data_IF_153584474272
#
_entry.id   IF_153584474272
#
_cell.length_a   1.000
_cell.length_b   1.000
_cell.length_c   1.000
_cell.angle_alpha   90.00
_cell.angle_beta   90.00
_cell.angle_gamma   90.00
#
_symmetry.space_group_name_H-M   'P 1'
#
loop_
_entity.id
_entity.type
_entity.pdbx_description
1 polymer ?
#
# COMPACT_ATOMS: atom_id res chain seq x y z
N UNK A 1 17.79 35.83 -38.28
CA UNK A 1 16.79 35.89 -37.16
C UNK A 1 17.32 34.51 -36.39
N UNK A 2 18.52 34.82 -35.20
CA UNK A 2 19.23 33.85 -34.67
C UNK A 2 18.13 32.72 -33.39
N UNK A 3 18.45 31.71 -33.97
CA UNK A 3 17.72 30.50 -33.39
C UNK A 3 18.22 30.64 -31.64
N UNK A 4 18.51 30.73 -30.99
CA UNK A 4 19.14 30.45 -29.40
C UNK A 4 18.28 29.00 -29.26
N UNK A 5 19.04 28.23 -29.07
CA UNK A 5 19.12 27.10 -28.68
C UNK A 5 18.77 27.26 -27.31
N UNK A 6 17.65 26.18 -26.41
CA UNK A 6 17.63 26.46 -25.43
C UNK A 6 18.76 25.67 -24.26
N UNK A 7 19.44 26.78 -23.34
CA UNK A 7 20.22 26.42 -22.24
C UNK A 7 19.99 25.25 -21.40
N UNK A 8 20.90 24.01 -21.36
CA UNK A 8 21.41 23.30 -20.58
C UNK A 8 20.79 23.69 -18.95
N UNK A 9 20.08 24.43 -18.97
CA UNK A 9 19.67 25.07 -17.58
C UNK A 9 17.73 24.69 -17.58
N UNK A 10 17.61 24.50 -18.69
CA UNK A 10 15.51 23.95 -18.84
C UNK A 10 15.47 22.80 -18.76
N UNK A 11 15.89 21.82 -18.90
CA UNK A 11 15.95 20.37 -18.79
C UNK A 11 15.32 19.82 -17.02
N UNK A 12 15.36 21.22 -15.75
CA UNK A 12 15.01 20.23 -14.53
C UNK A 12 13.91 21.13 -14.01
N UNK A 13 12.95 22.03 -14.79
CA UNK A 13 11.84 22.37 -14.30
C UNK A 13 10.38 21.99 -14.27
N UNK A 14 10.20 21.98 -13.40
CA UNK A 14 8.36 21.27 -13.65
C UNK A 14 7.57 22.01 -15.04
N UNK A 15 6.56 21.29 -16.05
CA UNK A 15 6.35 21.98 -16.69
C UNK A 15 5.36 22.78 -16.05
N UNK A 16 4.53 24.09 -17.00
CA UNK A 16 3.67 24.68 -16.51
C UNK A 16 2.26 24.00 -16.73
N UNK A 17 2.26 22.71 -17.35
CA UNK A 17 0.74 22.40 -16.91
C UNK A 17 0.96 21.83 -15.65
N UNK A 18 1.67 21.11 -14.98
CA UNK A 18 2.02 20.45 -14.37
C UNK A 18 2.25 20.78 -13.08
N UNK A 19 2.62 22.26 -13.13
CA UNK A 19 2.82 23.16 -11.64
C UNK A 19 1.78 23.60 -11.58
N UNK A 20 0.45 23.92 -12.38
CA UNK A 20 -0.53 24.24 -12.93
C UNK A 20 -1.67 23.17 -11.73
N UNK A 21 -1.79 21.97 -12.35
CA UNK A 21 -2.23 21.16 -11.68
C UNK A 21 -1.62 20.77 -10.60
N UNK A 22 -0.79 20.59 -10.08
CA UNK A 22 0.01 21.10 -8.44
C UNK A 22 -0.69 21.85 -7.72
N UNK A 23 -0.79 22.81 -8.36
CA UNK A 23 -1.18 24.46 -7.64
C UNK A 23 -2.09 24.59 -7.26
N UNK A 24 -3.55 23.37 -8.18
CA UNK A 24 -4.79 23.59 -8.03
C UNK A 24 -5.52 22.28 -7.31
N UNK A 25 -4.52 21.43 -6.78
CA UNK A 25 -4.85 20.33 -6.26
C UNK A 25 -4.30 21.12 -5.01
N UNK A 26 -3.42 21.36 -4.18
CA UNK A 26 -3.01 22.10 -3.41
C UNK A 26 -4.05 23.22 -2.50
N UNK A 27 -4.47 23.97 -3.59
CA UNK A 27 -5.45 25.14 -3.52
C UNK A 27 -7.04 24.41 -3.11
N UNK A 28 -7.54 23.55 -3.83
CA UNK A 28 -8.58 22.09 -3.37
C UNK A 28 -8.13 21.66 -1.76
N UNK A 29 -7.16 21.28 -1.47
CA UNK A 29 -6.84 21.32 0.08
C UNK A 29 -6.98 21.72 0.39
N UNK A 30 -6.17 23.39 0.80
CA UNK A 30 -6.11 24.08 1.78
C UNK A 30 -7.79 24.78 1.98
N UNK A 31 -8.54 24.89 0.46
CA UNK A 31 -9.71 25.73 1.14
C UNK A 31 -10.83 24.02 0.88
N UNK A 32 -10.72 22.97 1.67
CA UNK A 32 -11.12 21.74 2.00
C UNK A 32 -11.79 22.62 3.40
N UNK A 33 -12.96 21.67 3.12
CA UNK A 33 -14.15 22.12 4.43
C UNK A 33 -13.66 21.78 5.69
N UNK A 34 -13.25 20.32 5.77
CA UNK A 34 -12.22 19.82 6.83
C UNK A 34 -11.72 20.15 7.83
N UNK A 35 -10.33 21.14 6.92
CA UNK A 35 -9.72 22.27 7.41
C UNK A 35 -9.84 23.34 8.10
N UNK A 36 -11.20 23.73 7.20
CA UNK A 36 -11.69 25.47 8.10
C UNK A 36 -12.65 24.67 8.75
N UNK A 37 -13.23 23.59 9.29
CA UNK A 37 -14.04 23.14 10.19
C UNK A 37 -13.74 24.23 12.14
N UNK A 38 -14.92 24.06 12.21
CA UNK A 38 -14.29 25.14 13.83
C UNK A 38 -14.24 23.72 15.35
N UNK A 39 -14.59 22.96 14.76
CA UNK A 39 -13.70 22.03 15.61
C UNK A 39 -12.46 21.38 15.47
N UNK A 40 -11.83 21.85 14.41
CA UNK A 40 -10.47 21.57 14.18
C UNK A 40 -9.51 22.75 15.17
N UNK A 41 -8.57 21.87 16.32
CA UNK A 41 -8.12 22.61 17.53
C UNK A 41 -6.85 23.47 17.13
N UNK A 42 -6.30 24.35 17.18
CA UNK A 42 -5.28 25.59 16.96
C UNK A 42 -4.26 24.67 16.79
N UNK A 43 -3.69 23.49 17.42
CA UNK A 43 -2.29 22.51 17.69
C UNK A 43 -3.02 21.78 16.56
N UNK A 44 -3.89 21.14 16.21
CA UNK A 44 -4.89 20.10 14.95
C UNK A 44 -4.15 20.85 13.80
N UNK A 45 -4.74 22.67 13.92
CA UNK A 45 -4.61 23.64 12.32
C UNK A 45 -2.69 23.69 12.06
N UNK A 46 -1.92 24.07 13.32
CA UNK A 46 -0.22 24.23 12.78
C UNK A 46 0.09 22.61 12.55
N UNK A 47 -0.08 21.31 13.31
CA UNK A 47 -0.04 20.26 12.58
C UNK A 47 0.13 20.24 11.18
N UNK A 48 -1.01 20.17 10.41
CA UNK A 48 -1.64 20.37 9.44
C UNK A 48 -0.92 20.86 8.29
N UNK A 49 -0.88 22.91 8.91
CA UNK A 49 -0.41 23.90 8.17
C UNK A 49 1.14 23.85 7.92
N UNK A 50 1.57 24.05 9.28
CA UNK A 50 3.28 24.21 9.18
C UNK A 50 4.06 22.87 9.47
N UNK A 51 3.34 21.94 10.42
CA UNK A 51 4.05 20.42 10.50
C UNK A 51 4.74 20.58 11.80
N UNK A 52 3.99 21.91 12.98
CA UNK A 52 4.61 21.41 14.46
C UNK A 52 3.69 20.57 15.14
N UNK A 53 4.15 19.97 15.53
CA UNK A 53 3.57 18.78 16.74
C UNK A 53 3.29 19.35 18.43
N UNK A 54 2.52 19.44 19.01
CA UNK A 54 1.94 19.60 20.22
C UNK A 54 2.75 18.26 20.68
N UNK A 55 3.29 18.73 21.98
CA UNK A 55 3.82 17.59 22.97
C UNK A 55 4.95 16.36 22.69
N UNK A 56 5.60 17.18 21.30
CA UNK A 56 6.43 16.00 20.38
C UNK A 56 7.63 15.69 21.11
N UNK A 57 7.74 16.46 22.32
CA UNK A 57 9.25 16.30 23.37
C UNK A 57 8.66 15.54 24.47
N UNK A 58 7.98 15.13 24.86
CA UNK A 58 7.34 13.88 25.17
C UNK A 58 7.22 12.49 24.92
N UNK A 59 7.54 12.65 23.63
CA UNK A 59 7.75 11.13 22.56
C UNK A 59 9.30 10.02 23.07
N UNK A 60 8.70 8.95 23.72
CA UNK A 60 9.65 8.40 24.50
C UNK A 60 10.78 7.65 23.50
N UNK A 61 10.07 7.00 22.24
CA UNK A 61 10.80 6.50 21.12
C UNK A 61 11.72 7.74 20.46
N UNK A 62 12.81 7.60 20.62
CA UNK A 62 13.51 8.84 20.06
C UNK A 62 13.47 8.64 18.81
N UNK A 63 13.74 7.42 18.17
CA UNK A 63 13.54 7.31 17.12
C UNK A 63 12.20 8.04 15.97
N UNK A 64 10.73 8.05 16.66
CA UNK A 64 9.92 7.89 16.12
C UNK A 64 9.90 9.84 16.05
N UNK A 65 10.67 10.56 17.56
CA UNK A 65 10.83 12.09 17.17
C UNK A 65 11.63 12.28 16.79
N UNK A 66 12.79 11.83 16.08
CA UNK A 66 13.82 12.36 15.31
C UNK A 66 13.08 12.07 14.05
N UNK A 67 12.02 10.95 13.35
CA UNK A 67 11.47 10.95 12.34
C UNK A 67 10.79 12.10 12.12
N UNK A 68 9.49 12.52 12.77
CA UNK A 68 8.93 13.64 13.33
C UNK A 68 9.40 14.86 12.78
N UNK A 69 10.39 15.08 13.51
CA UNK A 69 11.27 16.45 13.31
C UNK A 69 12.11 16.80 12.42
N UNK A 70 12.99 15.47 12.00
CA UNK A 70 13.65 15.78 10.42
C UNK A 70 12.64 15.62 9.44
N UNK A 71 11.65 15.02 9.24
CA UNK A 71 10.71 15.07 8.49
C UNK A 71 9.84 15.98 8.15
N UNK A 72 9.43 17.05 9.60
CA UNK A 72 8.48 18.04 9.49
C UNK A 72 8.07 18.58 8.20
N UNK A 73 6.61 18.30 7.94
CA UNK A 73 6.24 19.25 6.79
C UNK A 73 4.71 19.15 6.96
N UNK A 74 3.98 20.71 6.26
CA UNK A 74 2.40 21.05 6.38
C UNK A 74 2.65 21.61 5.25
N UNK A 75 1.16 21.71 5.06
CA UNK A 75 0.48 22.20 3.62
C UNK A 75 1.30 23.94 3.51
N UNK A 76 1.29 24.62 4.07
CA UNK A 76 1.98 26.18 4.00
C UNK A 76 3.70 25.97 3.54
N UNK A 77 4.25 24.88 4.17
CA UNK A 77 5.82 24.29 3.61
C UNK A 77 5.13 23.69 2.59
N UNK A 78 4.72 23.38 1.95
CA UNK A 78 4.35 22.25 0.61
C UNK A 78 4.07 24.16 -0.29
N UNK A 79 3.50 25.05 -0.23
CA UNK A 79 2.91 25.95 -0.96
C UNK A 79 4.02 26.77 -1.16
N UNK A 80 4.96 26.94 -0.22
CA UNK A 80 6.04 27.95 0.16
C UNK A 80 7.15 27.07 -0.98
N UNK A 81 7.05 26.05 -1.23
CA UNK A 81 8.26 24.66 -2.20
C UNK A 81 7.35 25.04 -3.41
N UNK A 82 6.09 25.30 -3.20
CA UNK A 82 5.48 24.99 -5.03
C UNK A 82 5.69 26.49 -5.58
N UNK A 83 6.04 27.15 -4.83
CA UNK A 83 5.64 29.13 -5.41
C UNK A 83 4.52 29.31 -6.19
N UNK A 84 4.54 30.17 -6.41
CA UNK A 84 3.43 31.28 -7.63
C UNK A 84 3.56 30.93 -8.71
N UNK A 85 4.73 30.83 -9.33
CA UNK A 85 5.00 30.13 -10.65
C UNK A 85 5.95 28.93 -10.93
N UNK A 86 6.04 28.44 -12.12
CA UNK A 86 6.72 27.08 -12.23
C UNK A 86 8.54 27.99 -12.11
N UNK A 87 8.75 28.62 -12.48
CA UNK A 87 10.19 29.68 -12.51
C UNK A 87 10.85 29.06 -10.70
N UNK A 88 10.04 29.39 -10.05
CA UNK A 88 10.32 29.69 -8.07
C UNK A 88 10.17 28.19 -7.54
N UNK A 89 9.42 27.37 -8.41
CA UNK A 89 9.08 26.08 -7.77
C UNK A 89 9.94 24.83 -7.59
N UNK A 90 10.52 24.54 -6.22
CA UNK A 90 11.20 23.58 -6.01
C UNK A 90 11.06 22.08 -6.11
N UNK A 91 9.92 21.73 -6.38
CA UNK A 91 9.47 20.31 -7.34
C UNK A 91 9.61 19.89 -8.63
N UNK A 92 10.88 19.53 -8.71
CA UNK A 92 11.14 19.23 -10.29
C UNK A 92 10.01 18.46 -11.02
N UNK A 93 9.26 17.75 -10.55
CA UNK A 93 8.28 16.38 -11.02
C UNK A 93 6.71 16.86 -9.68
N UNK A 94 5.78 16.36 -10.56
CA UNK A 94 4.53 16.14 -9.70
C UNK A 94 4.58 15.36 -8.77
N UNK A 95 5.33 13.82 -8.77
CA UNK A 95 5.82 13.44 -8.02
C UNK A 95 6.04 13.32 -6.70
N UNK A 96 7.06 14.22 -7.03
CA UNK A 96 8.32 14.74 -5.85
C UNK A 96 7.09 15.89 -5.02
N UNK A 97 6.20 16.74 -6.08
CA UNK A 97 4.79 17.60 -5.02
C UNK A 97 4.31 16.53 -4.03
N UNK A 98 3.81 15.79 -4.58
CA UNK A 98 2.80 14.63 -3.90
C UNK A 98 3.30 13.77 -2.68
N UNK A 99 4.72 13.58 -2.99
CA UNK A 99 5.50 12.61 -2.34
C UNK A 99 5.49 13.19 -0.89
N UNK A 100 5.88 14.87 -0.75
CA UNK A 100 5.75 16.00 0.53
C UNK A 100 4.38 15.92 0.84
N UNK A 101 2.97 16.14 -0.29
CA UNK A 101 1.89 16.12 0.65
C UNK A 101 1.51 14.78 1.22
N UNK A 102 1.58 14.03 0.58
CA UNK A 102 1.84 12.86 1.51
C UNK A 102 2.58 12.67 2.82
N UNK A 103 3.50 12.82 3.05
CA UNK A 103 4.37 13.12 4.17
C UNK A 103 3.50 14.11 5.77
N UNK A 104 2.86 15.15 4.90
CA UNK A 104 2.19 16.21 6.05
C UNK A 104 1.42 15.25 6.60
N UNK A 105 0.00 14.25 5.79
CA UNK A 105 -0.56 13.68 6.51
C UNK A 105 -0.09 12.19 6.67
N UNK A 106 0.76 11.61 6.79
CA UNK A 106 1.41 10.04 6.69
C UNK A 106 2.26 10.81 8.44
N UNK A 107 3.01 11.66 8.62
CA UNK A 107 3.52 12.09 9.97
C UNK A 107 2.60 12.11 11.33
N UNK A 108 1.47 13.03 10.77
CA UNK A 108 0.38 13.56 11.53
C UNK A 108 -0.45 11.87 11.94
N UNK A 109 -0.89 10.89 11.28
CA UNK A 109 -1.27 9.76 11.28
C UNK A 109 -0.75 8.70 11.73
N UNK A 110 0.69 9.09 11.63
CA UNK A 110 1.84 8.20 12.84
C UNK A 110 1.72 8.61 13.90
N UNK A 111 1.95 9.64 14.65
CA UNK A 111 2.33 10.71 15.55
C UNK A 111 0.89 10.46 16.29
N UNK A 112 0.14 10.58 15.59
CA UNK A 112 -1.68 10.49 16.20
C UNK A 112 -2.05 8.83 16.61
N UNK A 113 -1.42 7.81 15.71
CA UNK A 113 -1.71 6.73 16.50
C UNK A 113 -0.64 5.66 17.44
N UNK A 114 0.36 6.87 17.49
CA UNK A 114 1.33 6.49 18.63
C UNK A 114 0.86 7.12 19.93
N UNK A 115 0.29 8.01 19.53
CA UNK A 115 -0.69 8.76 21.04
C UNK A 115 -1.81 8.02 21.26
N UNK A 116 -2.37 7.55 20.55
CA UNK A 116 -3.62 6.65 20.54
C UNK A 116 -3.45 5.53 21.94
N UNK A 117 -2.16 4.63 21.40
CA UNK A 117 -1.55 3.67 22.10
C UNK A 117 -1.26 4.00 23.45
N UNK A 118 -0.20 5.28 23.11
CA UNK A 118 0.46 5.19 24.49
C UNK A 118 0.30 6.50 25.47
N UNK A 119 -0.17 7.49 24.98
CA UNK A 119 -0.93 8.53 25.75
C UNK A 119 -2.17 9.12 25.18
N UNK A 120 -3.37 8.36 25.61
CA UNK A 120 -4.41 8.60 25.21
C UNK A 120 -5.28 9.82 25.16
N UNK A 121 -5.29 10.22 26.64
CA UNK A 121 -5.59 11.72 27.19
C UNK A 121 -5.16 13.07 26.14
N UNK A 122 -3.87 12.80 25.49
CA UNK A 122 -3.33 13.69 24.46
C UNK A 122 -3.82 13.29 23.02
N UNK A 123 -4.47 12.47 22.54
CA UNK A 123 -4.65 11.75 20.99
C UNK A 123 -6.02 12.91 20.77
N UNK A 124 -5.87 13.27 19.66
CA UNK A 124 -6.81 13.82 18.93
C UNK A 124 -7.13 13.22 17.66
N UNK A 125 -8.43 12.78 18.15
CA UNK A 125 -9.55 11.82 17.13
C UNK A 125 -9.60 12.76 16.14
N UNK A 126 -10.05 14.33 16.54
CA UNK A 126 -10.44 15.05 15.14
C UNK A 126 -9.41 15.12 14.40
N UNK A 127 -7.81 15.70 14.54
CA UNK A 127 -6.98 16.04 13.66
C UNK A 127 -6.93 14.81 12.96
N UNK A 128 -6.63 13.35 13.75
CA UNK A 128 -5.99 12.15 13.51
C UNK A 128 -7.58 11.56 12.09
N UNK A 129 -8.66 11.98 12.21
CA UNK A 129 -10.09 11.61 11.12
C UNK A 129 -10.04 12.93 9.85
N UNK A 130 -9.48 13.97 10.18
CA UNK A 130 -9.59 15.41 9.34
C UNK A 130 -7.93 14.93 8.83
N UNK A 131 -6.78 14.58 8.63
CA UNK A 131 -5.71 13.96 8.09
C UNK A 131 -6.15 13.02 7.14
N UNK A 132 -6.72 11.68 7.46
CA UNK A 132 -7.15 10.77 6.67
C UNK A 132 -8.32 11.31 5.57
N UNK A 133 -9.17 12.17 5.74
CA UNK A 133 -10.46 12.61 5.29
C UNK A 133 -9.37 13.48 3.80
N UNK A 134 -8.49 14.33 4.22
CA UNK A 134 -7.54 15.15 3.71
C UNK A 134 -6.84 14.44 2.52
N UNK A 135 -5.92 13.45 3.14
CA UNK A 135 -5.19 12.21 2.36
C UNK A 135 -6.06 11.50 1.12
N UNK A 136 -7.35 11.18 1.80
CA UNK A 136 -7.95 10.32 0.58
C UNK A 136 -8.36 11.35 0.04
N UNK A 137 -9.29 12.51 -0.11
CA UNK A 137 -9.32 13.20 -1.25
C UNK A 137 -8.02 14.00 -1.71
N UNK A 138 -7.00 13.90 -1.11
CA UNK A 138 -5.57 14.54 -1.99
C UNK A 138 -5.54 13.02 -3.31
N UNK A 139 -5.16 11.77 -2.73
CA UNK A 139 -5.42 10.06 -3.80
C UNK A 139 -6.45 10.72 -4.75
N UNK A 140 -7.52 11.05 -3.99
CA UNK A 140 -8.23 10.85 -5.74
C UNK A 140 -8.21 12.17 -6.62
N UNK A 141 -7.62 13.40 -6.56
CA UNK A 141 -7.55 14.27 -7.14
C UNK A 141 -5.59 13.92 -7.65
N UNK A 142 -4.76 13.19 -6.91
CA UNK A 142 -3.58 12.60 -7.66
C UNK A 142 -4.03 12.11 -8.73
N UNK A 143 -4.64 10.53 -8.50
CA UNK A 143 -5.05 9.89 -9.55
C UNK A 143 -5.80 10.55 -10.57
N UNK A 144 -6.85 11.24 -10.21
CA UNK A 144 -7.78 12.30 -11.59
C UNK A 144 -6.75 12.91 -12.73
N UNK A 145 -5.89 13.81 -11.99
CA UNK A 145 -5.25 14.98 -12.64
C UNK A 145 -4.12 14.97 -12.62
N UNK A 146 -3.42 14.70 -11.70
CA UNK A 146 -1.42 15.19 -11.63
C UNK A 146 -0.96 13.16 -11.99
N UNK A 147 -1.35 11.84 -11.73
CA UNK A 147 -1.31 10.78 -12.47
C UNK A 147 -0.22 10.74 -13.67
N UNK A 148 -1.26 11.63 -14.29
CA UNK A 148 -1.38 11.77 -16.01
C UNK A 148 0.05 12.56 -16.21
N UNK A 149 0.61 13.29 -15.66
CA UNK A 149 1.93 14.47 -15.51
C UNK A 149 3.49 13.55 -14.73
N UNK A 150 2.83 12.39 -13.97
CA UNK A 150 3.77 11.41 -13.99
C UNK A 150 4.39 10.35 -15.13
N UNK A 151 3.02 10.05 -15.30
CA UNK A 151 3.05 8.53 -16.16
C UNK A 151 4.20 9.37 -17.79
N UNK A 152 3.74 10.94 -18.01
CA UNK A 152 4.14 10.79 -19.70
C UNK A 152 5.74 11.30 -19.76
N UNK A 153 6.27 11.53 -18.03
CA UNK A 153 7.42 11.44 -18.31
C UNK A 153 8.32 10.34 -18.58
N UNK A 154 7.36 8.87 -18.08
CA UNK A 154 8.02 7.60 -18.04
C UNK A 154 8.15 7.11 -19.44
N UNK A 155 7.46 7.99 -20.40
CA UNK A 155 7.76 7.05 -22.04
C UNK A 155 8.69 7.51 -22.86
N UNK A 156 9.82 8.35 -22.13
CA UNK A 156 10.93 8.85 -23.03
C UNK A 156 11.67 7.49 -22.45
N UNK A 157 12.49 6.75 -23.75
CA UNK A 157 13.46 5.97 -23.74
C UNK A 157 14.82 6.64 -23.48
N UNK A 158 14.67 5.83 -22.10
CA UNK A 158 16.28 6.46 -21.33
C UNK A 158 17.30 5.02 -21.23
N UNK A 159 18.36 4.84 -21.91
CA UNK A 159 19.67 4.16 -21.95
C UNK A 159 19.69 2.60 -21.36
N UNK A 160 19.58 1.96 -21.31
CA UNK A 160 20.58 0.23 -20.38
C UNK A 160 21.42 0.30 -19.73
N UNK A 161 21.25 0.78 -18.32
CA UNK A 161 21.76 0.16 -17.13
C UNK A 161 21.83 -1.58 -16.58
N UNK A 162 22.89 -1.78 -16.92
CA UNK A 162 22.75 -3.41 -16.65
C UNK A 162 22.90 -3.56 -15.23
N UNK A 163 22.30 -4.09 -14.52
CA UNK A 163 21.92 -4.55 -13.12
C UNK A 163 23.39 -5.35 -12.32
N UNK A 164 23.84 -4.63 -10.94
CA UNK A 164 24.84 -5.31 -10.47
C UNK A 164 24.26 -6.18 -9.67
N UNK A 165 24.87 -7.57 -9.02
CA UNK A 165 23.93 -8.27 -8.23
C UNK A 165 24.44 -8.07 -6.72
N UNK A 166 23.60 -7.66 -5.82
CA UNK A 166 23.65 -7.65 -4.37
C UNK A 166 23.19 -9.09 -3.31
N UNK A 167 24.22 -8.88 -2.49
CA UNK A 167 24.54 -10.21 -2.02
C UNK A 167 23.47 -11.42 -1.31
N UNK A 168 23.45 -12.73 -1.50
CA UNK A 168 22.54 -13.20 -0.42
C UNK A 168 22.91 -13.48 1.20
N UNK A 169 21.43 -13.56 2.36
CA UNK A 169 22.20 -13.70 3.35
C UNK A 169 21.63 -15.12 3.81
N UNK A 170 22.07 -15.99 4.46
CA UNK A 170 22.18 -17.36 5.04
C UNK A 170 20.88 -18.05 5.80
N UNK A 171 20.62 -19.54 5.51
CA UNK A 171 19.66 -20.10 5.92
C UNK A 171 20.33 -20.95 6.93
N UNK A 172 19.93 -21.02 8.02
CA UNK A 172 19.65 -22.28 9.28
C UNK A 172 18.89 -22.40 9.83
N UNK A 173 18.34 -24.04 9.72
CA UNK A 173 18.39 -25.18 10.37
C UNK A 173 17.65 -26.06 10.61
N UNK A 174 17.85 -27.29 10.11
CA UNK A 174 17.10 -28.66 9.88
C UNK A 174 17.14 -29.63 11.14
N UNK A 175 16.06 -30.51 11.17
CA UNK A 175 16.61 -31.95 12.34
C UNK A 175 15.73 -32.71 11.25
N UNK A 176 15.95 -34.01 11.37
CA UNK A 176 16.79 -35.14 10.58
C UNK A 176 15.40 -35.86 9.99
N UNK A 177 15.55 -36.68 8.93
CA UNK A 177 15.13 -37.89 8.54
C UNK A 177 15.59 -39.38 9.10
N UNK A 178 14.14 -40.31 8.85
CA UNK A 178 15.23 -41.24 8.36
C UNK A 178 14.57 -41.62 6.92
N UNK A 179 16.03 -42.63 6.24
CA UNK A 179 15.88 -42.76 4.86
C UNK A 179 14.28 -44.06 4.60
N UNK A 180 13.76 -44.04 3.72
CA UNK A 180 13.77 -45.50 2.70
C UNK A 180 13.36 -44.63 1.63
N UNK A 181 14.08 -45.50 0.46
CA UNK A 181 14.17 -45.39 -0.77
C UNK A 181 13.09 -45.48 -1.65
N UNK A 182 12.20 -44.53 -2.14
CA UNK A 182 11.88 -44.16 -3.94
C UNK A 182 12.05 -43.58 -4.68
N UNK A 183 13.01 -43.54 -5.88
CA UNK A 183 13.05 -42.45 -6.77
C UNK A 183 11.94 -42.99 -7.53
N UNK A 184 11.41 -41.76 -7.94
CA UNK A 184 11.13 -41.11 -9.43
C UNK A 184 12.16 -40.29 -10.02
N UNK A 185 12.55 -40.02 -10.86
CA UNK A 185 13.57 -38.80 -11.75
C UNK A 185 11.84 -38.69 -12.45
N UNK A 186 11.42 -36.99 -12.21
CA UNK A 186 10.24 -36.80 -13.58
C UNK A 186 10.99 -34.66 -12.96
N UNK A 187 10.81 -34.04 -13.72
CA UNK A 187 11.00 -32.38 -13.04
C UNK A 187 9.74 -31.84 -12.22
N UNK A 188 10.46 -31.10 -10.90
CA UNK A 188 9.75 -30.75 -9.86
C UNK A 188 9.44 -29.57 -10.45
N UNK A 189 9.26 -29.17 -12.13
CA UNK A 189 8.95 -27.84 -12.72
C UNK A 189 7.52 -27.89 -13.64
N UNK A 190 7.12 -26.52 -13.56
CA UNK A 190 6.06 -26.25 -14.35
C UNK A 190 5.79 -26.67 -15.84
N UNK A 191 4.53 -27.55 -15.93
CA UNK A 191 4.83 -27.68 -17.71
C UNK A 191 4.97 -26.14 -18.64
N UNK A 192 5.02 -26.31 -19.73
CA UNK A 192 5.77 -25.80 -20.43
C UNK A 192 3.95 -24.87 -20.88
N UNK A 193 2.99 -25.88 -20.94
CA UNK A 193 1.70 -25.36 -21.04
C UNK A 193 0.91 -24.58 -19.71
N UNK A 194 1.33 -25.04 -18.72
CA UNK A 194 1.06 -24.28 -17.26
C UNK A 194 1.80 -22.98 -17.05
N UNK A 195 3.04 -22.94 -17.12
CA UNK A 195 3.88 -21.37 -17.84
C UNK A 195 2.76 -20.72 -19.21
N UNK A 196 2.45 -21.08 -19.88
CA UNK A 196 1.38 -20.27 -21.03
C UNK A 196 0.32 -19.51 -20.14
N UNK A 197 -0.13 -20.73 -19.74
CA UNK A 197 -1.20 -19.92 -18.82
C UNK A 197 -1.28 -19.60 -17.84
N UNK A 198 -0.30 -19.78 -16.92
CA UNK A 198 0.05 -18.68 -16.01
C UNK A 198 0.85 -17.46 -16.18
N UNK A 199 1.17 -16.96 -17.06
CA UNK A 199 1.68 -15.84 -18.11
C UNK A 199 0.85 -15.17 -18.73
N UNK A 200 -0.34 -15.91 -19.38
CA UNK A 200 -2.02 -15.35 -19.55
C UNK A 200 -2.28 -14.91 -18.83
N UNK A 201 -2.63 -15.36 -17.59
CA UNK A 201 -3.44 -14.55 -16.34
C UNK A 201 -2.53 -13.59 -15.79
N UNK A 202 -1.36 -13.64 -15.44
CA UNK A 202 -0.60 -12.27 -15.40
C UNK A 202 -1.16 -11.22 -15.98
N UNK A 203 -0.63 -11.12 -17.10
CA UNK A 203 -1.07 -10.34 -18.38
C UNK A 203 -2.56 -10.48 -18.42
N UNK A 204 -3.65 -10.72 -18.30
CA UNK A 204 -5.33 -10.47 -18.14
C UNK A 204 -5.70 -9.92 -16.86
N UNK A 205 -4.60 -10.03 -15.61
CA UNK A 205 -4.81 -9.07 -14.32
C UNK A 205 -4.11 -7.65 -14.66
N UNK A 206 -2.86 -7.90 -15.08
CA UNK A 206 -2.19 -6.31 -15.21
C UNK A 206 -3.04 -5.58 -16.27
N UNK A 207 -3.51 -5.83 -16.94
CA UNK A 207 -4.03 -5.15 -17.91
C UNK A 207 -5.94 -4.82 -17.83
N UNK A 208 -5.74 -5.35 -16.41
CA UNK A 208 -7.87 -5.43 -16.19
C UNK A 208 -8.00 -3.73 -15.95
N UNK A 209 -9.08 -3.62 -16.38
CA UNK A 209 -9.18 -2.29 -16.18
C UNK A 209 -11.23 -2.33 -15.59
N UNK A 210 -11.70 -1.56 -14.72
CA UNK A 210 -13.02 -1.56 -14.31
C UNK A 210 -13.32 -0.06 -14.67
N UNK A 211 -13.97 0.49 -15.34
CA UNK A 211 -14.74 1.83 -15.23
C UNK A 211 -13.23 2.87 -15.95
N UNK A 212 -12.85 1.92 -16.77
CA UNK A 212 -11.65 2.69 -17.53
C UNK A 212 -10.28 3.04 -16.54
N UNK A 213 -10.33 2.88 -14.83
CA UNK A 213 -9.40 2.40 -14.00
C UNK A 213 -8.93 1.36 -14.05
N UNK A 214 -7.53 1.28 -13.72
CA UNK A 214 -6.28 0.02 -14.25
C UNK A 214 -6.38 -0.11 -12.90
N UNK A 215 -7.11 -1.11 -12.11
CA UNK A 215 -7.12 -2.09 -11.28
C UNK A 215 -5.82 -2.18 -9.99
N UNK A 216 -4.77 -2.52 -11.27
CA UNK A 216 -4.08 -3.56 -11.02
C UNK A 216 -2.59 -2.47 -10.57
N UNK A 217 -2.84 -1.50 -11.35
CA UNK A 217 -1.46 -0.43 -11.21
C UNK A 217 -0.96 -0.51 -9.45
N UNK A 218 -1.46 -0.57 -8.52
CA UNK A 218 -0.66 -0.47 -7.29
C UNK A 218 0.16 -1.49 -6.85
N UNK A 219 -0.32 -2.42 -7.44
CA UNK A 219 0.32 -3.47 -7.11
C UNK A 219 1.49 -4.78 -7.95
N UNK A 220 1.98 -3.52 -8.99
CA UNK A 220 2.99 -3.70 -9.78
C UNK A 220 4.33 -3.64 -9.31
N UNK A 221 4.65 -3.22 -8.48
CA UNK A 221 6.03 -2.84 -7.62
C UNK A 221 5.71 -3.05 -6.58
N UNK A 222 7.06 -3.53 -5.43
CA UNK A 222 6.85 -3.77 -4.55
C UNK A 222 6.84 -2.79 -3.39
N UNK A 223 6.20 -2.67 -2.51
CA UNK A 223 5.88 -1.72 -1.16
C UNK A 223 6.66 -1.26 -1.08
N UNK A 224 6.77 0.36 -1.35
CA UNK A 224 7.95 1.22 -0.69
C UNK A 224 8.11 1.11 0.75
N UNK A 225 8.53 0.60 1.21
CA UNK A 225 9.17 0.74 3.01
C UNK A 225 9.97 2.04 3.32
N UNK A 226 10.17 2.33 2.80
CA UNK A 226 10.57 4.01 3.39
C UNK A 226 9.03 5.04 3.65
N UNK A 227 8.32 4.64 2.27
CA UNK A 227 7.33 5.25 2.89
C UNK A 227 6.05 4.35 3.77
N UNK A 228 6.10 3.41 4.15
CA UNK A 228 5.32 2.03 5.08
C UNK A 228 6.15 1.48 5.54
N UNK A 229 6.87 2.22 6.79
CA UNK A 229 8.12 1.67 7.58
C UNK A 229 7.21 -0.20 8.34
N UNK A 230 6.13 0.30 9.12
CA UNK A 230 5.65 -0.83 9.33
C UNK A 230 5.53 -2.02 8.34
N UNK A 231 5.14 -2.22 6.91
CA UNK A 231 4.89 -3.15 6.28
C UNK A 231 5.63 -4.24 6.38
N UNK A 232 7.27 -4.34 6.66
CA UNK A 232 8.08 -5.15 6.66
C UNK A 232 7.67 -6.15 8.17
N UNK A 233 7.17 -5.34 9.24
CA UNK A 233 6.76 -6.14 9.75
C UNK A 233 5.21 -6.32 10.24
N UNK A 234 4.07 -5.97 9.74
CA UNK A 234 2.64 -6.75 9.11
C UNK A 234 2.71 -7.49 8.09
N UNK A 235 3.22 -7.40 7.31
CA UNK A 235 3.76 -8.02 6.17
C UNK A 235 4.94 -8.93 5.90
N UNK A 236 5.23 -9.91 6.55
CA UNK A 236 6.03 -11.09 6.42
C UNK A 236 6.05 -11.50 4.91
N UNK A 237 5.30 -12.32 4.16
CA UNK A 237 5.47 -12.84 3.21
C UNK A 237 5.48 -11.85 2.02
N UNK A 238 6.01 -11.02 1.23
CA UNK A 238 5.44 -10.05 0.52
C UNK A 238 5.40 -10.56 -0.98
N UNK A 239 4.69 -9.97 -1.55
CA UNK A 239 4.58 -10.17 -3.08
C UNK A 239 3.97 -9.48 -4.04
N UNK A 240 4.42 -9.31 -5.35
CA UNK A 240 3.79 -7.85 -6.14
C UNK A 240 3.89 -8.82 -7.82
N UNK A 241 3.73 -7.96 -8.80
CA UNK A 241 2.89 -9.02 -9.78
C UNK A 241 4.29 -8.67 -10.92
N UNK A 242 5.03 -7.82 -10.41
CA UNK A 242 6.50 -7.92 -11.51
C UNK A 242 6.91 -8.95 -10.82
N UNK A 243 7.44 -9.40 -9.52
CA UNK A 243 8.21 -10.56 -8.37
C UNK A 243 7.38 -11.62 -9.24
N UNK A 244 6.10 -12.07 -9.63
CA UNK A 244 6.02 -12.78 -10.16
C UNK A 244 5.64 -13.11 -11.26
N UNK A 245 5.85 -11.95 -12.29
CA UNK A 245 6.20 -12.38 -13.61
C UNK A 245 8.05 -13.16 -13.86
N UNK A 246 8.71 -12.42 -12.95
CA UNK A 246 10.29 -13.10 -12.44
C UNK A 246 10.13 -14.45 -11.75
N UNK A 247 9.73 -15.09 -11.25
CA UNK A 247 9.41 -16.50 -10.44
C UNK A 247 9.21 -17.04 -11.69
N UNK A 248 7.95 -16.69 -12.70
CA UNK A 248 7.40 -17.54 -13.86
C UNK A 248 8.66 -17.52 -14.95
N UNK A 249 9.10 -16.52 -15.36
CA UNK A 249 10.29 -16.36 -16.31
C UNK A 249 11.75 -17.36 -15.83
N UNK A 250 11.93 -17.20 -14.27
CA UNK A 250 13.36 -17.96 -13.74
C UNK A 250 12.77 -19.62 -13.44
N UNK A 251 11.52 -19.86 -13.57
CA UNK A 251 10.87 -21.20 -13.30
C UNK A 251 11.01 -21.76 -11.93
N UNK A 252 10.67 -20.39 -11.52
CA UNK A 252 10.87 -20.67 -9.73
C UNK A 252 9.96 -21.42 -8.85
N UNK A 253 8.98 -21.25 -10.16
CA UNK A 253 6.95 -22.24 -9.45
C UNK A 253 7.60 -23.48 -9.79
N UNK A 254 7.30 -24.75 -8.59
CA UNK A 254 7.57 -25.88 -8.98
C UNK A 254 5.98 -26.21 -9.23
N UNK A 255 4.99 -25.79 -9.14
CA UNK A 255 3.84 -25.95 -9.26
C UNK A 255 2.81 -24.64 -9.70
N UNK A 256 1.68 -24.72 -10.66
CA UNK A 256 0.89 -23.72 -11.03
C UNK A 256 -0.32 -23.27 -9.78
N UNK A 257 -0.43 -24.65 -8.74
CA UNK A 257 -1.09 -24.06 -7.13
C UNK A 257 0.22 -22.85 -6.64
N UNK A 258 0.99 -22.94 -6.96
CA UNK A 258 2.14 -22.12 -6.11
C UNK A 258 2.26 -20.56 -6.65
N UNK A 259 1.96 -20.52 -8.07
CA UNK A 259 2.02 -19.24 -8.83
C UNK A 259 0.35 -18.95 -8.41
N UNK A 260 -0.49 -19.78 -8.39
CA UNK A 260 -1.88 -19.28 -7.61
C UNK A 260 -1.96 -18.21 -6.58
N UNK A 261 -1.44 -19.36 -5.50
CA UNK A 261 -0.99 -19.11 -4.44
C UNK A 261 0.07 -17.58 -4.05
N UNK A 262 0.96 -17.17 -4.87
CA UNK A 262 1.10 -15.33 -4.70
C UNK A 262 0.42 -14.65 -5.42
N UNK A 263 -0.04 -15.11 -6.53
CA UNK A 263 -1.16 -14.02 -6.73
C UNK A 263 -2.09 -13.80 -5.66
N UNK A 264 -2.78 -14.92 -5.11
CA UNK A 264 -3.41 -14.48 -4.28
C UNK A 264 -3.20 -13.90 -2.80
N UNK A 265 -1.76 -14.09 -2.88
CA UNK A 265 -1.04 -13.21 -1.52
C UNK A 265 -0.63 -11.99 -1.64
N UNK A 266 -0.49 -11.59 -2.69
CA UNK A 266 -0.50 -10.15 -3.00
C UNK A 266 -1.78 -9.38 -2.66
N UNK A 267 -2.94 -9.89 -3.10
CA UNK A 267 -4.61 -9.12 -2.75
C UNK A 267 -4.23 -9.27 -1.40
N UNK A 268 -4.27 -10.43 -0.89
CA UNK A 268 -4.71 -10.91 0.77
C UNK A 268 -3.87 -9.96 1.18
N UNK A 269 -2.40 -10.14 1.02
CA UNK A 269 -1.30 -8.46 1.90
C UNK A 269 -2.09 -7.46 1.55
N UNK A 270 -2.67 -7.21 0.84
CA UNK A 270 -3.36 -6.02 0.34
C UNK A 270 -4.22 -5.70 1.78
N UNK A 271 -5.52 -6.71 1.50
CA UNK A 271 -6.31 -6.57 2.55
C UNK A 271 -6.01 -6.39 4.14
N UNK A 272 -4.81 -7.57 4.63
CA UNK A 272 -4.60 -7.50 6.07
C UNK A 272 -3.45 -6.17 6.19
N UNK A 273 -2.76 -5.01 5.20
CA UNK A 273 -2.10 -4.14 5.66
C UNK A 273 -3.57 -3.34 5.65
N UNK A 274 -4.06 -2.92 4.80
CA UNK A 274 -5.01 -1.80 4.79
C UNK A 274 -6.78 -2.59 5.65
N UNK A 275 -6.07 -2.44 6.71
CA UNK A 275 -7.26 -3.06 7.73
C UNK A 275 -8.34 -1.99 7.83
N UNK A 276 -7.89 -0.50 7.31
CA UNK A 276 -8.87 0.23 7.79
C UNK A 276 -9.85 0.61 6.95
N UNK A 277 -11.03 -0.55 6.90
CA UNK A 277 -12.00 -0.63 5.69
C UNK A 277 -12.25 1.14 4.62
N UNK A 278 -12.90 1.99 5.41
CA UNK A 278 -13.49 3.07 5.03
C UNK A 278 -12.42 4.20 4.51
N UNK A 279 -10.87 4.02 5.18
CA UNK A 279 -10.02 4.83 4.55
C UNK A 279 -8.83 4.50 3.43
N UNK A 280 -8.95 2.99 3.36
CA UNK A 280 -8.15 2.50 2.18
C UNK A 280 -9.55 1.62 1.16
N UNK A 281 -10.93 1.74 1.43
CA UNK A 281 -12.27 1.63 0.55
C UNK A 281 -11.01 1.14 -0.77
N UNK A 282 -10.99 2.10 -1.39
CA UNK A 282 -10.15 2.74 -2.84
C UNK A 282 -9.28 1.06 -2.92
N UNK A 283 -8.17 1.12 -2.49
CA UNK A 283 -7.16 -0.19 -2.77
C UNK A 283 -7.59 -1.27 -2.23
N UNK A 284 -8.68 -1.07 -1.06
CA UNK A 284 -9.42 -2.77 -0.81
C UNK A 284 -10.49 -3.09 -1.87
N UNK A 285 -11.15 -2.49 -2.55
CA UNK A 285 -11.87 -2.67 -3.92
C UNK A 285 -10.75 -3.19 -5.17
N UNK A 286 -10.12 -2.37 -5.49
CA UNK A 286 -8.91 -2.99 -6.49
C UNK A 286 -8.77 -4.55 -6.03
N UNK A 287 -8.77 -5.00 -4.62
CA UNK A 287 -7.57 -5.53 -3.87
C UNK A 287 -8.98 -7.22 -4.30
N UNK A 288 -9.78 -6.66 -3.87
CA UNK A 288 -11.08 -7.68 -3.77
C UNK A 288 -11.93 -8.25 -5.03
N UNK A 289 -11.54 -7.21 -6.01
CA UNK A 289 -12.40 -7.49 -7.63
C UNK A 289 -11.25 -7.91 -8.53
N UNK A 290 -9.76 -7.64 -8.70
CA UNK A 290 -8.77 -8.41 -8.66
C UNK A 290 -8.42 -9.89 -8.18
N UNK A 291 -9.02 -10.11 -7.06
CA UNK A 291 -9.23 -11.49 -6.74
C UNK A 291 -10.09 -12.47 -7.39
N UNK A 292 -11.62 -12.04 -7.31
CA UNK A 292 -12.59 -12.08 -7.85
C UNK A 292 -11.67 -12.50 -9.41
N UNK A 293 -11.34 -11.37 -10.30
CA UNK A 293 -11.17 -11.65 -11.34
C UNK A 293 -10.04 -12.88 -11.71
N UNK A 294 -9.54 -12.69 -10.62
CA UNK A 294 -7.82 -14.27 -10.51
C UNK A 294 -8.76 -15.43 -10.52
N UNK A 295 -9.63 -15.52 -9.36
CA UNK A 295 -10.55 -17.04 -9.22
C UNK A 295 -11.37 -17.28 -11.00
N UNK A 296 -11.74 -16.31 -11.54
CA UNK A 296 -12.43 -16.79 -13.08
C UNK A 296 -11.33 -17.28 -13.75
N UNK A 297 -10.10 -16.27 -14.04
CA UNK A 297 -8.94 -16.93 -15.15
C UNK A 297 -8.64 -18.34 -14.49
N UNK A 298 -8.48 -18.27 -13.13
CA UNK A 298 -7.72 -19.82 -12.64
C UNK A 298 -8.71 -20.88 -13.05
N UNK A 299 -10.22 -20.83 -12.81
CA UNK A 299 -10.78 -21.60 -13.04
C UNK A 299 -10.65 -21.86 -14.65
N UNK A 300 -10.92 -21.27 -15.86
CA UNK A 300 -10.78 -20.90 -17.07
C UNK A 300 -9.55 -21.61 -17.32
N UNK A 301 -9.05 -21.63 -16.87
CA UNK A 301 -7.04 -21.82 -17.44
C UNK A 301 -6.96 -23.68 -17.29
N UNK A 302 -8.23 -24.30 -16.55
CA UNK A 302 -8.11 -25.82 -16.17
C UNK A 302 -6.73 -26.49 -15.65
N UNK A 303 -6.07 -25.52 -15.21
CA UNK A 303 -4.94 -26.71 -14.31
C UNK A 303 -5.23 -28.06 -13.89
N UNK A 304 -4.45 -29.24 -14.74
CA UNK A 304 -4.68 -30.59 -14.32
C UNK A 304 -4.18 -31.13 -13.39
N UNK A 305 -3.36 -30.25 -12.00
CA UNK A 305 -3.26 -30.98 -11.07
C UNK A 305 -3.55 -29.71 -9.69
N UNK A 306 -4.81 -29.40 -9.28
CA UNK A 306 -5.50 -28.57 -8.60
C UNK A 306 -5.92 -29.44 -7.83
N UNK A 307 -5.67 -30.34 -6.95
CA UNK A 307 -6.33 -31.14 -5.91
C UNK A 307 -7.64 -29.53 -5.58
N UNK A 308 -9.05 -30.60 -5.44
CA UNK A 308 -9.97 -29.91 -5.61
C UNK A 308 -9.82 -29.88 -4.11
N UNK A 309 -10.79 -28.48 -3.80
CA UNK A 309 -10.91 -28.57 -1.84
C UNK A 309 -9.58 -28.69 -0.63
N UNK A 310 -8.92 -27.53 -0.13
CA UNK A 310 -8.39 -27.10 1.09
C UNK A 310 -9.49 -26.92 2.19
N UNK A 311 -10.64 -26.25 1.18
CA UNK A 311 -11.88 -25.64 1.92
C UNK A 311 -12.85 -26.61 1.58
N UNK A 312 -13.51 -27.61 2.96
CA UNK A 312 -14.64 -28.44 2.52
C UNK A 312 -16.03 -27.49 2.35
N UNK A 313 -16.93 -27.50 1.83
CA UNK A 313 -17.90 -26.80 1.30
C UNK A 313 -17.64 -26.17 0.71
N UNK A 314 -16.78 -24.76 0.33
CA UNK A 314 -17.03 -24.07 -0.37
C UNK A 314 -16.11 -23.69 -1.60
N UNK A 315 -17.25 -23.57 -3.07
CA UNK A 315 -16.42 -24.00 -4.49
C UNK A 315 -15.29 -22.92 -4.51
N UNK A 316 -14.16 -22.95 -5.40
CA UNK A 316 -13.24 -22.36 -5.46
C UNK A 316 -13.60 -21.15 -6.45
N UNK A 317 -14.58 -21.24 -7.11
CA UNK A 317 -15.08 -19.21 -7.67
C UNK A 317 -15.73 -18.77 -6.14
N UNK A 318 -16.15 -18.89 -5.53
CA UNK A 318 -16.82 -18.18 -4.36
C UNK A 318 -15.58 -17.77 -3.01
N UNK A 319 -14.69 -18.53 -2.96
CA UNK A 319 -13.70 -18.49 -2.05
C UNK A 319 -13.37 -16.82 -2.07
N UNK A 320 -13.39 -15.92 -2.99
CA UNK A 320 -13.21 -14.32 -3.23
C UNK A 320 -14.40 -13.98 -2.16
N UNK A 321 -15.80 -14.38 -1.63
CA UNK A 321 -16.85 -14.22 -1.43
C UNK A 321 -16.62 -14.03 0.10
N UNK A 322 -15.71 -14.74 0.61
CA UNK A 322 -15.09 -15.05 2.33
C UNK A 322 -14.73 -13.93 2.37
N UNK A 323 -13.84 -12.58 1.34
CA UNK A 323 -13.02 -11.54 1.80
C UNK A 323 -13.71 -10.25 1.25
N UNK A 324 -15.07 -10.47 1.22
CA UNK A 324 -16.20 -9.51 0.75
C UNK A 324 -17.06 -9.66 1.95
N UNK A 325 -17.42 -10.79 2.54
CA UNK A 325 -17.78 -11.21 3.91
C UNK A 325 -17.13 -10.31 4.97
N UNK A 326 -15.94 -10.76 4.98
CA UNK A 326 -14.85 -10.04 5.99
C UNK A 326 -15.00 -8.39 5.60
N UNK A 327 -14.59 -7.76 4.27
CA UNK A 327 -14.63 -6.29 4.22
C UNK A 327 -16.14 -6.00 4.77
N UNK A 328 -17.42 -6.60 4.93
CA UNK A 328 -18.46 -5.95 5.30
C UNK A 328 -18.84 -5.75 6.61
N UNK A 329 -18.27 -7.30 7.21
CA UNK A 329 -18.58 -7.08 8.75
C UNK A 329 -17.44 -6.31 9.14
N UNK A 330 -15.74 -5.85 8.52
CA UNK A 330 -15.38 -4.97 9.20
C UNK A 330 -15.70 -3.74 8.86
N UNK A 331 -16.41 -3.47 7.87
CA UNK A 331 -16.90 -2.10 7.28
C UNK A 331 -18.48 -1.43 8.20
N UNK A 332 -19.21 -2.82 8.93
CA UNK A 332 -19.98 -2.20 9.40
C UNK A 332 -20.00 -1.53 11.13
N UNK A 333 -20.78 -0.69 11.06
CA UNK A 333 -20.92 0.32 12.11
C UNK A 333 -22.29 -0.06 12.86
N UNK A 334 -22.22 0.41 14.36
CA UNK A 334 -23.35 0.50 14.34
C UNK A 334 -24.23 2.00 14.05
N UNK A 335 -25.60 2.11 14.72
CA UNK A 335 -25.94 3.34 14.29
C UNK A 335 -25.33 4.79 14.98
N UNK A 336 -24.33 4.93 16.27
CA UNK A 336 -23.41 5.65 16.55
C UNK A 336 -22.01 5.54 16.16
N UNK A 337 -22.22 4.72 15.04
CA UNK A 337 -20.77 5.19 14.15
C UNK A 337 -19.68 4.03 15.17
N UNK A 338 -20.35 3.36 15.86
CA UNK A 338 -18.90 2.98 16.23
C UNK A 338 -18.87 1.28 15.63
N UNK A 339 -16.88 1.24 15.47
CA UNK A 339 -16.98 -0.42 14.93
C UNK A 339 -17.96 -1.61 15.56
N UNK A 340 -18.13 -2.34 14.92
CA UNK A 340 -18.91 -3.87 15.28
C UNK A 340 -17.89 -4.80 15.22
N UNK A 341 -16.68 -4.58 14.67
CA UNK A 341 -15.90 -5.43 14.29
C UNK A 341 -14.67 -5.41 14.50
N UNK A 342 -14.61 -4.33 15.03
CA UNK A 342 -12.79 -4.29 15.80
C UNK A 342 -11.82 -5.00 16.11
N UNK A 343 -12.61 -5.83 16.97
CA UNK A 343 -12.06 -7.41 17.87
C UNK A 343 -11.32 -8.12 16.95
N UNK A 344 -12.27 -7.75 15.25
CA UNK A 344 -11.62 -9.29 14.33
C UNK A 344 -10.11 -8.41 13.30
N UNK A 345 -9.87 -7.13 14.01
CA UNK A 345 -8.94 -6.45 13.42
C UNK A 345 -7.22 -6.86 14.34
N UNK A 346 -7.22 -7.40 15.07
CA UNK A 346 -5.78 -7.19 15.62
C UNK A 346 -5.72 -8.76 16.36
N UNK A 347 -4.65 -9.88 15.91
CA UNK A 347 -4.19 -10.83 16.03
C UNK A 347 -4.71 -11.48 17.32
N UNK A 348 -5.71 -12.50 18.00
CA UNK A 348 -5.96 -13.00 19.23
C UNK A 348 -4.46 -13.88 19.80
N UNK A 349 -3.91 -13.59 20.95
CA UNK A 349 -2.89 -14.08 21.58
C UNK A 349 -3.52 -15.22 22.34
N UNK A 350 -3.59 -16.79 22.43
CA UNK A 350 -3.78 -17.16 23.74
C UNK A 350 -2.35 -17.42 24.37
N UNK A 351 -2.50 -16.62 26.37
CA UNK A 351 -1.79 -17.36 26.70
C UNK A 351 -2.24 -18.69 27.18
N UNK A 352 -1.51 -19.55 27.46
CA UNK A 352 -1.84 -20.78 28.51
C UNK A 352 -1.37 -20.56 29.52
N UNK A 353 -1.66 -20.29 30.65
CA UNK A 353 -1.93 -20.10 31.87
C UNK A 353 -0.86 -21.69 32.74
N UNK A 354 -0.25 -21.83 33.05
CA UNK A 354 0.40 -22.96 33.99
C UNK A 354 -0.36 -23.58 34.96
N UNK A 355 -1.65 -22.90 35.13
CA UNK A 355 -2.53 -23.42 36.30
C UNK A 355 -3.66 -24.02 35.40
N UNK A 356 -3.66 -24.54 33.88
CA UNK A 356 -4.33 -25.19 33.27
C UNK A 356 -5.81 -24.49 32.62
N UNK A 357 -5.66 -22.94 33.10
CA UNK A 357 -6.82 -22.03 32.70
C UNK A 357 -6.19 -21.38 31.08
N UNK A 358 -6.64 -21.73 30.14
CA UNK A 358 -6.36 -20.93 28.99
C UNK A 358 -6.52 -19.72 28.91
N UNK A 359 -6.56 -18.80 28.68
CA UNK A 359 -7.07 -16.89 28.59
C UNK A 359 -6.95 -16.58 27.58
N UNK A 360 -7.64 -16.46 26.79
CA UNK A 360 -7.82 -15.33 25.20
C UNK A 360 -7.56 -13.97 25.29
N UNK A 361 -6.63 -13.65 25.47
CA UNK A 361 -6.52 -12.10 25.03
C UNK A 361 -6.21 -11.78 24.04
N UNK A 362 -6.77 -10.69 23.41
CA UNK A 362 -6.92 -8.99 22.54
C UNK A 362 -5.51 -8.63 22.31
N UNK A 363 -4.53 -8.36 21.75
CA UNK A 363 -3.39 -7.92 21.70
C UNK A 363 -3.51 -6.24 21.73
N UNK A 364 -3.90 -5.73 22.48
CA UNK A 364 -3.92 -4.19 22.61
C UNK A 364 -5.30 -3.09 23.02
N UNK A 365 -6.19 -3.93 24.40
CA UNK A 365 -6.82 -3.83 25.12
C UNK A 365 -6.25 -4.17 26.66
N UNK A 366 -6.35 -3.71 27.70
CA UNK A 366 -6.65 -3.75 29.14
C UNK A 366 -7.76 -4.85 29.21
#
# INVERSE_FOLDING_TARGET
MSGESPTNKEKERISKPAHAACTQVLAMLLGHETLQSPSLSTAARSALLDGTYANIDAVEPADLKAKLTRKTMGLDVVQKLLGSKPSRCRFKTCERFSKDVRLVFQNILLYQSYLKDHAPKVYDPTLFETSQRLLQGFEMMYAGELARHVTALAAQPSPSVSPVPSPAAPSSHKPPTPTLSHRPSSSSSLSDDDKAKCHGIVQRIMKYKEMGVAMAAPFFNPVDVGMYVDYKVKIPHRMHLYGVQQKLSTGAYASAAAFVQDMRLIFANCLVYNSEVILSAKIREHAVKLMHVLEQLVEQASFDQTPNATWTGLAHTDRWKCHQVLQDVLAHRSPGGIETAQWFKHPIVVQISNTGHSCVYICGFP
#
